data_IF_549208048172
#
_entry.id   IF_549208048172
#
_cell.length_a   1.000
_cell.length_b   1.000
_cell.length_c   1.000
_cell.angle_alpha   90.00
_cell.angle_beta   90.00
_cell.angle_gamma   90.00
#
_symmetry.space_group_name_H-M   'P 1'
#
loop_
_entity.id
_entity.type
_entity.pdbx_description
1 polymer ?
#
# COMPACT_ATOMS: atom_id res chain seq x y z
N UNK A 1 -16.13 -39.14 -39.35
CA UNK A 1 -14.60 -38.38 -38.86
C UNK A 1 -15.23 -36.81 -39.25
N UNK A 2 -15.35 -36.45 -37.46
CA UNK A 2 -15.96 -35.38 -37.04
C UNK A 2 -15.89 -33.80 -37.17
N UNK A 3 -16.36 -32.86 -37.38
CA UNK A 3 -16.17 -31.45 -38.12
C UNK A 3 -15.75 -30.60 -36.73
N UNK A 4 -14.49 -30.13 -36.57
CA UNK A 4 -14.56 -29.44 -35.62
C UNK A 4 -13.04 -28.51 -36.05
N UNK A 5 -12.54 -29.28 -37.31
CA UNK A 5 -10.38 -28.49 -37.29
C UNK A 5 -10.89 -27.09 -38.15
N UNK A 6 -12.41 -27.00 -38.65
CA UNK A 6 -12.45 -25.16 -39.69
C UNK A 6 -12.82 -24.08 -38.65
N UNK A 7 -12.54 -23.90 -37.94
CA UNK A 7 -12.93 -22.27 -37.14
C UNK A 7 -11.42 -21.67 -36.50
N UNK A 8 -10.43 -21.82 -37.07
CA UNK A 8 -9.45 -21.14 -36.14
C UNK A 8 -8.60 -20.70 -37.42
N UNK A 9 -8.99 -20.68 -38.47
CA UNK A 9 -7.87 -19.14 -39.36
C UNK A 9 -9.11 -18.79 -40.22
N UNK A 10 -9.59 -17.41 -39.50
CA UNK A 10 -9.99 -16.43 -40.03
C UNK A 10 -10.51 -15.71 -38.27
N UNK A 11 -10.03 -14.90 -38.04
CA UNK A 11 -10.59 -14.21 -37.27
C UNK A 11 -8.74 -12.60 -36.58
N UNK A 12 -7.89 -13.02 -37.65
CA UNK A 12 -6.79 -11.94 -37.59
C UNK A 12 -6.94 -10.52 -38.21
N UNK A 13 -7.98 -9.76 -37.40
CA UNK A 13 -8.38 -8.44 -38.04
C UNK A 13 -9.47 -7.85 -37.04
N UNK A 14 -9.10 -6.32 -36.83
CA UNK A 14 -10.18 -5.92 -35.52
C UNK A 14 -10.23 -5.87 -34.54
N UNK A 15 -9.46 -5.55 -33.53
CA UNK A 15 -9.47 -5.40 -32.75
C UNK A 15 -8.98 -3.72 -32.68
N UNK A 16 -10.07 -3.02 -32.91
CA UNK A 16 -10.27 -1.14 -33.16
C UNK A 16 -9.99 -0.62 -31.54
N UNK A 17 -9.25 0.16 -31.64
CA UNK A 17 -9.06 1.37 -31.02
C UNK A 17 -10.46 1.74 -30.02
N UNK A 18 -11.11 1.25 -29.27
CA UNK A 18 -12.00 1.77 -28.43
C UNK A 18 -11.30 2.78 -27.07
N UNK A 19 -11.16 3.94 -28.14
CA UNK A 19 -10.90 5.09 -26.86
C UNK A 19 -12.09 5.20 -25.56
N UNK A 20 -12.23 4.60 -24.71
CA UNK A 20 -12.96 5.24 -23.30
C UNK A 20 -12.33 6.56 -22.91
N UNK A 21 -13.43 7.41 -23.50
CA UNK A 21 -13.00 8.39 -23.27
C UNK A 21 -13.92 9.06 -21.55
N UNK A 22 -13.35 8.56 -20.46
CA UNK A 22 -13.83 9.24 -19.47
C UNK A 22 -12.85 10.99 -19.12
N UNK A 23 -13.97 11.54 -18.84
CA UNK A 23 -13.14 12.83 -18.09
C UNK A 23 -12.25 12.33 -16.86
N UNK A 24 -11.55 11.92 -16.71
CA UNK A 24 -10.15 11.73 -15.70
C UNK A 24 -9.72 13.08 -15.62
N UNK A 25 -10.38 13.88 -14.79
CA UNK A 25 -9.38 15.60 -14.52
C UNK A 25 -7.72 15.13 -14.14
N UNK A 26 -6.91 15.77 -14.60
CA UNK A 26 -5.74 15.32 -14.82
C UNK A 26 -5.06 16.18 -13.58
N UNK A 27 -5.34 16.20 -12.66
CA UNK A 27 -5.60 17.12 -11.41
C UNK A 27 -4.66 16.05 -10.74
N UNK A 28 -4.39 14.43 -10.56
CA UNK A 28 -4.06 13.90 -9.58
C UNK A 28 -2.42 13.39 -9.89
N UNK A 29 -1.64 14.24 -11.40
CA UNK A 29 -0.37 13.28 -11.60
C UNK A 29 0.76 14.32 -11.59
N UNK A 30 0.52 14.70 -10.48
CA UNK A 30 2.03 15.36 -10.68
C UNK A 30 3.48 14.18 -10.43
N UNK A 31 4.12 15.41 -11.67
CA UNK A 31 5.66 14.55 -11.63
C UNK A 31 6.54 14.40 -10.50
N UNK A 32 6.93 13.37 -9.87
CA UNK A 32 8.42 13.26 -8.72
C UNK A 32 9.06 14.41 -8.65
N UNK A 33 9.30 15.16 -10.00
CA UNK A 33 10.59 16.70 -9.74
C UNK A 33 9.64 17.87 -9.22
N UNK A 34 8.07 17.54 -8.96
CA UNK A 34 7.75 18.47 -8.40
C UNK A 34 8.07 18.89 -6.84
N UNK A 35 8.47 19.73 -6.20
CA UNK A 35 8.93 20.06 -4.99
C UNK A 35 7.83 19.83 -4.60
N UNK A 36 7.23 19.20 -3.20
CA UNK A 36 6.21 18.62 -2.25
C UNK A 36 5.40 19.82 -1.82
N UNK A 37 4.23 19.59 -2.18
CA UNK A 37 3.85 21.03 -1.68
C UNK A 37 4.04 21.37 0.12
N UNK A 38 4.79 22.36 -0.32
CA UNK A 38 5.30 23.05 0.74
C UNK A 38 4.29 22.93 2.21
N UNK A 39 5.21 22.04 3.38
CA UNK A 39 4.23 21.94 4.39
C UNK A 39 3.14 23.17 4.91
N UNK A 40 2.73 24.13 4.23
CA UNK A 40 2.29 25.29 4.43
C UNK A 40 0.74 25.11 4.40
N UNK A 41 0.31 24.83 3.70
CA UNK A 41 -1.17 25.22 3.32
C UNK A 41 -1.89 23.66 4.31
N UNK A 42 -1.12 22.69 4.86
CA UNK A 42 -2.15 21.82 5.22
C UNK A 42 -1.76 21.69 6.72
N UNK A 43 -0.71 22.84 7.01
CA UNK A 43 -0.38 22.82 8.27
C UNK A 43 -1.43 23.32 9.72
N UNK A 44 -2.01 23.96 9.13
CA UNK A 44 -3.39 24.33 10.07
C UNK A 44 -4.20 23.49 10.69
N UNK A 45 -4.86 22.88 9.38
CA UNK A 45 -6.12 21.83 9.40
C UNK A 45 -5.35 20.66 10.32
N UNK A 46 -3.96 20.25 10.07
CA UNK A 46 -3.34 19.01 10.68
C UNK A 46 -3.27 19.15 11.90
N UNK A 47 -2.87 20.67 12.40
CA UNK A 47 -2.49 21.17 13.60
C UNK A 47 -3.63 21.04 14.86
N UNK A 48 -4.99 22.10 13.72
CA UNK A 48 -5.73 21.70 14.79
C UNK A 48 -6.95 20.15 14.84
N UNK A 49 -6.44 19.64 14.02
CA UNK A 49 -7.45 18.20 13.80
C UNK A 49 -6.34 17.25 15.13
N UNK A 50 -5.05 17.67 15.35
CA UNK A 50 -4.16 17.02 16.28
C UNK A 50 -4.60 17.64 17.52
N UNK A 51 -5.16 19.00 17.78
CA UNK A 51 -5.18 19.84 19.03
C UNK A 51 -6.62 19.02 19.32
N UNK A 52 -7.88 18.70 18.49
CA UNK A 52 -9.06 18.33 18.99
C UNK A 52 -9.10 16.40 19.52
N UNK A 53 -8.74 15.48 18.58
CA UNK A 53 -7.93 14.19 18.70
C UNK A 53 -7.19 14.21 20.22
N UNK A 54 -5.84 15.06 20.45
CA UNK A 54 -5.52 15.14 21.72
C UNK A 54 -6.14 15.73 23.08
N UNK A 55 -7.14 16.71 22.68
CA UNK A 55 -8.33 16.57 23.84
C UNK A 55 -9.06 15.72 24.62
N UNK A 56 -9.05 15.00 24.00
CA UNK A 56 -9.72 13.60 24.37
C UNK A 56 -9.07 13.00 25.27
N UNK A 57 -7.64 13.26 24.95
CA UNK A 57 -6.73 11.73 26.33
C UNK A 57 -6.80 12.53 27.41
N UNK A 58 -6.68 11.65 28.44
CA UNK A 58 -5.57 12.44 29.58
C UNK A 58 -4.15 12.26 29.94
N UNK A 59 -3.57 13.33 30.42
CA UNK A 59 -1.98 13.79 30.60
C UNK A 59 -1.38 12.40 30.52
N UNK A 60 -1.68 11.63 31.92
CA UNK A 60 -0.68 10.38 31.42
C UNK A 60 -1.11 9.58 30.29
N UNK A 61 -1.86 9.42 29.39
CA UNK A 61 -2.05 8.60 28.62
C UNK A 61 -1.32 9.58 27.22
N UNK A 62 -1.41 10.40 26.97
CA UNK A 62 -0.19 11.49 26.29
C UNK A 62 1.02 11.11 26.14
N UNK A 63 1.67 11.03 27.62
CA UNK A 63 3.02 10.80 27.77
C UNK A 63 3.28 9.36 27.65
N UNK A 64 2.32 8.50 27.04
CA UNK A 64 2.18 6.86 26.68
C UNK A 64 3.18 7.22 25.15
N UNK A 65 2.13 8.06 24.88
CA UNK A 65 2.22 7.72 23.10
C UNK A 65 3.72 7.91 22.26
N UNK A 66 4.58 9.05 22.51
CA UNK A 66 6.08 9.07 22.27
C UNK A 66 6.75 7.81 23.09
N UNK A 67 6.75 7.14 23.72
CA UNK A 67 7.36 5.77 24.43
C UNK A 67 6.91 4.44 23.65
N UNK A 68 5.58 4.55 23.24
CA UNK A 68 4.85 3.73 22.31
C UNK A 68 5.82 3.31 20.96
N UNK A 69 5.49 4.90 20.68
CA UNK A 69 6.82 5.07 19.14
C UNK A 69 7.99 4.85 18.59
N UNK A 70 8.87 5.73 20.12
CA UNK A 70 10.24 4.97 20.39
C UNK A 70 10.30 3.23 20.46
N UNK A 71 9.52 2.41 21.21
CA UNK A 71 9.39 0.97 21.46
C UNK A 71 8.91 0.60 19.67
N UNK A 72 7.91 1.33 19.39
CA UNK A 72 8.01 0.89 17.37
C UNK A 72 9.01 1.21 16.28
N UNK A 73 9.90 2.33 16.67
CA UNK A 73 10.89 2.20 15.74
C UNK A 73 12.25 1.61 16.48
N UNK A 74 11.81 1.20 17.45
CA UNK A 74 13.24 0.41 17.88
C UNK A 74 12.66 -1.20 17.69
N UNK A 75 11.69 -1.69 17.36
CA UNK A 75 11.16 -3.18 16.79
C UNK A 75 11.58 -2.85 14.96
N UNK A 76 11.67 -2.02 14.42
CA UNK A 76 11.64 -1.91 13.09
C UNK A 76 13.58 -1.36 12.70
N UNK A 77 14.08 -1.02 13.54
CA UNK A 77 15.33 -1.39 13.62
C UNK A 77 15.71 -2.75 13.23
N UNK A 78 15.22 -4.02 13.40
CA UNK A 78 15.48 -5.36 13.59
C UNK A 78 15.07 -5.52 12.28
N UNK A 79 13.77 -5.07 11.20
CA UNK A 79 13.95 -5.43 10.15
C UNK A 79 12.57 -4.61 9.77
N UNK A 80 12.34 -4.93 8.28
CA UNK A 80 10.66 -4.27 8.13
C UNK A 80 9.74 -5.33 8.13
N UNK A 81 8.57 -4.98 8.85
CA UNK A 81 7.27 -5.92 9.00
C UNK A 81 6.17 -5.28 9.36
N UNK A 82 5.31 -5.75 9.57
CA UNK A 82 4.06 -5.44 9.94
C UNK A 82 4.02 -5.45 11.34
N UNK A 83 4.89 -5.06 12.13
CA UNK A 83 4.59 -4.98 14.18
C UNK A 83 3.51 -4.61 14.63
N UNK A 84 2.96 -3.75 13.80
CA UNK A 84 1.52 -3.19 14.76
C UNK A 84 0.29 -4.64 14.17
N UNK A 85 0.42 -4.79 13.21
CA UNK A 85 -0.49 -6.16 13.00
C UNK A 85 -0.14 -6.89 13.92
N UNK A 86 0.95 -7.82 14.01
CA UNK A 86 1.18 -8.73 14.55
C UNK A 86 1.06 -8.46 16.06
N UNK A 87 0.97 -7.41 16.68
CA UNK A 87 0.99 -6.76 17.89
C UNK A 87 -0.72 -6.97 18.81
N UNK A 88 -1.06 -6.20 17.08
CA UNK A 88 -3.03 -6.36 17.22
C UNK A 88 -3.60 -7.71 17.06
N UNK A 89 -3.14 -8.42 16.41
CA UNK A 89 -3.38 -10.31 16.37
C UNK A 89 -2.79 -10.82 17.65
N UNK A 90 -1.72 -10.38 18.44
CA UNK A 90 -1.30 -11.04 19.64
C UNK A 90 -2.32 -10.62 20.87
N UNK A 91 -2.43 -9.16 20.82
CA UNK A 91 -3.44 -8.52 21.97
C UNK A 91 -4.79 -8.80 21.83
N UNK A 92 -5.11 -9.47 20.71
CA UNK A 92 -6.26 -10.48 20.45
C UNK A 92 -7.74 -9.03 19.99
N UNK A 93 -6.81 -7.67 19.94
CA UNK A 93 -7.58 -6.43 19.53
C UNK A 93 -8.82 -6.36 18.92
N UNK A 94 -9.09 -7.64 17.99
CA UNK A 94 -10.05 -7.62 16.67
C UNK A 94 -11.19 -7.64 17.28
N UNK A 95 -11.71 -6.78 16.36
CA UNK A 95 -13.32 -5.70 17.15
C UNK A 95 -14.21 -6.77 15.86
N UNK A 96 -14.31 -8.01 16.87
CA UNK A 96 -15.12 -8.74 15.75
C UNK A 96 -16.63 -8.21 15.72
N UNK A 97 -16.68 -7.63 16.33
CA UNK A 97 -17.97 -6.46 15.65
C UNK A 97 -18.26 -6.30 14.44
N UNK A 98 -17.00 -5.25 13.49
CA UNK A 98 -16.72 -4.83 12.71
C UNK A 98 -16.41 -5.40 11.73
N UNK A 99 -16.10 -7.12 11.91
CA UNK A 99 -16.16 -7.80 10.73
C UNK A 99 -14.47 -7.87 9.99
N UNK A 100 -13.68 -7.25 10.68
CA UNK A 100 -12.36 -6.65 10.13
C UNK A 100 -11.44 -8.07 10.34
N UNK A 101 -11.05 -8.72 9.27
CA UNK A 101 -9.93 -9.38 9.09
C UNK A 101 -9.07 -9.49 8.58
N UNK A 102 -8.30 -9.21 9.36
CA UNK A 102 -6.56 -8.69 9.32
C UNK A 102 -6.09 -9.90 8.29
N UNK A 103 -5.20 -10.28 7.10
CA UNK A 103 -4.58 -11.13 6.24
C UNK A 103 -3.28 -11.14 7.00
N UNK A 104 -2.96 -13.10 8.01
CA UNK A 104 -1.97 -13.01 8.16
C UNK A 104 -0.57 -12.19 7.78
N UNK A 105 0.65 -12.10 8.70
CA UNK A 105 1.74 -10.90 7.95
C UNK A 105 1.99 -12.22 6.94
N UNK A 106 2.08 -13.31 7.22
CA UNK A 106 2.96 -14.52 6.52
C UNK A 106 2.60 -15.11 4.83
N UNK A 107 1.27 -14.76 5.36
CA UNK A 107 0.39 -14.62 4.00
C UNK A 107 0.41 -13.69 2.89
N UNK A 108 0.87 -12.67 3.57
CA UNK A 108 0.41 -11.26 2.82
C UNK A 108 2.49 -11.30 2.00
N UNK A 109 3.40 -11.87 3.14
CA UNK A 109 4.63 -12.20 2.40
C UNK A 109 4.58 -13.04 1.47
N UNK A 110 4.31 -14.26 0.97
CA UNK A 110 4.23 -15.36 0.45
C UNK A 110 3.61 -14.84 -0.89
N UNK A 111 2.20 -14.16 -0.77
CA UNK A 111 1.67 -13.68 -1.65
C UNK A 111 2.50 -12.28 -2.58
N UNK A 112 3.44 -11.46 -1.86
CA UNK A 112 4.16 -10.44 -2.48
C UNK A 112 5.28 -11.48 -3.22
N UNK A 113 5.79 -12.52 -2.70
CA UNK A 113 6.85 -13.15 -3.33
C UNK A 113 6.68 -13.49 -4.28
N UNK A 114 5.66 -14.22 -4.07
CA UNK A 114 4.63 -15.08 -5.62
C UNK A 114 4.59 -14.31 -6.57
N UNK A 115 4.00 -12.52 -6.74
CA UNK A 115 3.87 -11.43 -7.28
C UNK A 115 5.35 -11.06 -8.01
N UNK A 116 6.34 -10.76 -6.66
CA UNK A 116 7.56 -10.12 -7.24
C UNK A 116 8.57 -10.97 -7.43
N UNK A 117 8.43 -12.23 -8.33
CA UNK A 117 9.10 -13.41 -8.93
C UNK A 117 10.82 -13.25 -8.12
N UNK A 118 11.58 -12.36 -9.25
CA UNK A 118 12.48 -12.33 -9.37
C UNK A 118 13.19 -10.84 -9.45
N UNK A 119 14.81 -10.27 -9.33
CA UNK A 119 14.92 -8.83 -9.14
C UNK A 119 15.54 -8.61 -10.71
N UNK A 120 15.41 -9.73 -11.11
CA UNK A 120 15.44 -8.94 -12.91
C UNK A 120 14.47 -8.26 -13.27
N UNK A 121 12.92 -9.26 -13.14
CA UNK A 121 12.12 -8.99 -13.88
C UNK A 121 11.71 -7.85 -12.89
N UNK A 122 11.84 -7.48 -11.66
CA UNK A 122 11.29 -5.65 -11.15
C UNK A 122 12.19 -4.55 -11.94
N UNK A 123 13.27 -5.10 -12.19
CA UNK A 123 14.52 -3.86 -12.72
C UNK A 123 14.15 -3.81 -14.02
N UNK A 124 13.47 -4.98 -14.73
CA UNK A 124 13.11 -4.18 -16.06
C UNK A 124 12.02 -3.47 -16.37
N UNK A 125 10.55 -3.42 -15.61
CA UNK A 125 9.97 -2.63 -14.80
C UNK A 125 10.24 -1.53 -14.60
N UNK A 126 11.40 -1.11 -13.87
CA UNK A 126 11.58 -0.19 -13.49
C UNK A 126 12.36 0.77 -14.43
N UNK A 127 13.47 -0.09 -15.55
CA UNK A 127 14.04 0.37 -16.30
C UNK A 127 13.35 1.19 -17.46
N UNK A 128 11.85 0.86 -17.84
CA UNK A 128 11.06 0.88 -18.48
C UNK A 128 9.75 2.28 -18.01
N UNK A 129 9.69 2.22 -16.74
CA UNK A 129 8.97 3.18 -15.94
C UNK A 129 9.22 4.07 -15.11
N UNK A 130 10.12 3.45 -15.02
CA UNK A 130 11.11 4.62 -13.61
C UNK A 130 10.58 3.78 -11.94
N UNK A 131 9.60 3.26 -11.84
CA UNK A 131 9.41 2.43 -10.85
C UNK A 131 8.17 1.48 -11.29
N UNK A 132 8.06 1.15 -10.06
CA UNK A 132 6.99 -0.35 -9.53
C UNK A 132 5.44 0.19 -9.42
N UNK A 133 4.32 0.28 -9.74
CA UNK A 133 3.09 0.33 -9.31
C UNK A 133 2.78 -0.89 -8.92
N UNK A 134 1.76 -0.42 -7.56
CA UNK A 134 0.70 -1.62 -7.47
C UNK A 134 -0.63 -0.90 -6.53
N UNK A 135 -1.50 -1.66 -6.68
CA UNK A 135 -2.83 -0.75 -6.57
C UNK A 135 -3.09 -2.27 -5.29
N UNK A 136 -3.83 -1.32 -4.30
CA UNK A 136 -3.85 -2.76 -3.33
C UNK A 136 -5.54 -1.85 -3.01
N UNK A 137 -6.66 -2.40 -3.36
CA UNK A 137 -8.51 -1.98 -3.49
C UNK A 137 -9.10 -2.12 -2.06
N UNK A 138 -8.32 -2.84 -0.93
CA UNK A 138 -8.76 -3.33 0.23
C UNK A 138 -7.68 -3.27 1.34
N UNK A 139 -7.21 -2.42 1.19
CA UNK A 139 -5.85 -2.27 1.99
C UNK A 139 -5.47 -3.05 3.88
N UNK A 140 -6.46 -2.49 4.09
CA UNK A 140 -7.07 -2.48 5.39
C UNK A 140 -5.72 -1.43 6.24
N UNK A 141 -5.13 -1.96 7.18
CA UNK A 141 -3.90 -1.54 7.86
C UNK A 141 -2.37 -1.31 7.13
N UNK A 142 -2.48 -2.04 5.73
CA UNK A 142 -1.55 -1.88 4.42
C UNK A 142 -0.51 -2.77 4.71
N UNK A 143 -0.74 -4.19 5.22
CA UNK A 143 -0.01 -5.84 5.44
C UNK A 143 0.59 -5.73 4.20
N UNK A 144 0.33 -5.96 3.17
CA UNK A 144 0.35 -6.22 1.45
C UNK A 144 1.35 -5.59 0.86
N UNK A 145 1.09 -4.01 1.64
CA UNK A 145 1.87 -3.58 0.78
C UNK A 145 3.72 -3.20 1.66
N UNK A 146 3.14 -3.55 3.12
CA UNK A 146 4.42 -3.42 3.76
C UNK A 146 5.09 -4.77 3.38
N UNK A 147 4.22 -5.91 3.22
CA UNK A 147 5.01 -7.28 2.40
C UNK A 147 5.37 -6.94 1.13
N UNK A 148 4.81 -6.61 0.19
CA UNK A 148 5.56 -5.91 -1.04
C UNK A 148 7.08 -5.42 -1.24
N UNK A 149 6.80 -4.01 -0.33
CA UNK A 149 8.25 -3.17 0.26
C UNK A 149 9.45 -4.37 0.64
N UNK A 150 8.60 -5.49 1.60
CA UNK A 150 10.00 -5.94 2.21
C UNK A 150 10.68 -7.21 1.18
N UNK A 151 9.57 -7.37 0.28
CA UNK A 151 10.27 -8.17 -0.98
C UNK A 151 10.91 -7.57 -1.82
N UNK A 152 11.03 -7.04 -2.27
CA UNK A 152 11.31 -5.52 -3.25
C UNK A 152 12.71 -5.21 -2.33
N UNK A 153 12.79 -5.14 -0.88
CA UNK A 153 14.24 -4.98 -0.63
C UNK A 153 15.04 -6.49 -0.31
N UNK A 154 14.49 -7.44 -0.10
CA UNK A 154 14.16 -8.80 -0.23
C UNK A 154 15.70 -9.05 -1.41
N UNK A 155 14.83 -8.44 -2.55
CA UNK A 155 15.60 -8.65 -3.81
C UNK A 155 16.77 -7.75 -4.27
N UNK A 156 17.20 -6.69 -2.98
CA UNK A 156 17.98 -5.35 -3.07
C UNK A 156 17.55 -4.45 -3.69
N UNK A 157 16.23 -4.36 -4.15
CA UNK A 157 15.55 -3.09 -4.70
C UNK A 157 15.23 -1.64 -3.67
N UNK A 158 15.63 -0.91 -3.87
CA UNK A 158 14.99 0.24 -3.14
C UNK A 158 14.05 0.75 -3.44
N UNK A 159 12.69 -0.21 -2.40
CA UNK A 159 11.37 0.15 -2.53
C UNK A 159 10.94 1.71 -2.48
N UNK A 160 11.18 2.46 -1.40
CA UNK A 160 11.65 3.68 -0.93
C UNK A 160 11.82 4.66 -2.18
N UNK A 161 12.02 4.48 -2.98
CA UNK A 161 12.73 5.23 -4.51
C UNK A 161 12.12 4.48 -5.84
N UNK A 162 11.14 3.17 -5.98
CA UNK A 162 10.97 2.74 -7.00
C UNK A 162 9.72 1.85 -6.57
N UNK A 163 8.55 2.08 -5.92
CA UNK A 163 7.53 1.65 -5.50
C UNK A 163 6.60 3.00 -5.40
N UNK A 164 5.41 2.55 -6.32
CA UNK A 164 4.49 3.62 -5.80
C UNK A 164 3.23 2.84 -5.76
N UNK A 165 2.75 2.94 -4.65
CA UNK A 165 1.28 2.30 -4.25
C UNK A 165 -0.41 3.23 -3.95
N UNK A 166 -0.79 2.84 -4.65
CA UNK A 166 -2.80 3.31 -4.72
C UNK A 166 -3.59 2.32 -3.71
N UNK A 167 -3.08 2.77 -2.51
CA UNK A 167 -3.80 1.96 -1.35
C UNK A 167 -5.54 2.83 -1.39
N UNK A 168 -6.96 2.26 -1.07
CA UNK A 168 -8.14 2.00 -0.69
C UNK A 168 -8.30 1.26 0.14
N UNK A 169 -8.79 2.13 0.92
CA UNK A 169 -10.03 1.17 1.90
C UNK A 169 -11.89 1.98 1.95
N UNK A 170 -12.61 1.29 2.61
CA UNK A 170 -13.62 2.31 3.15
C UNK A 170 -13.72 2.23 4.45
N UNK A 171 -12.91 1.56 5.24
CA UNK A 171 -12.30 2.40 6.98
C UNK A 171 -11.90 3.24 7.19
N UNK A 172 -12.35 4.56 7.55
CA UNK A 172 -11.57 5.50 7.30
C UNK A 172 -9.97 5.22 8.70
N UNK A 173 -10.71 4.27 10.07
CA UNK A 173 -9.72 4.17 10.96
C UNK A 173 -8.37 3.28 10.00
N UNK A 174 -9.01 1.84 8.48
CA UNK A 174 -7.88 1.63 8.29
C UNK A 174 -6.85 2.31 7.61
N UNK A 175 -7.51 3.60 7.14
CA UNK A 175 -6.82 4.23 6.02
C UNK A 175 -5.45 5.11 6.99
N UNK A 176 -5.99 5.23 8.37
CA UNK A 176 -5.27 6.05 9.41
C UNK A 176 -3.99 5.31 9.90
N UNK A 177 -4.07 4.10 9.25
CA UNK A 177 -3.12 2.59 9.62
C UNK A 177 -2.09 2.93 8.75
N UNK A 178 -2.55 2.41 7.70
CA UNK A 178 -2.06 2.36 6.17
C UNK A 178 -0.52 3.38 5.62
#
# INVERSE_FOLDING_TARGET
MSPISRRWRHCSAAASRATISTPFSATVWRPWHSPWPTASRQREPREASYLDIVGHYRPDVIDLFPRVLAELVQALEVGPGDVLGALFHDLELHNKARGQFFTPYTLSRFMAQVTIRDSESVKAIIGDHGFVTAMEPACGAGSMVIALAEAMRDLGINYQRHLHVTAIDIDPRAIHMA
#
